data_IF_294212882380
#
_entry.id   IF_294212882380
#
_cell.length_a   1.000
_cell.length_b   1.000
_cell.length_c   1.000
_cell.angle_alpha   90.00
_cell.angle_beta   90.00
_cell.angle_gamma   90.00
#
_symmetry.space_group_name_H-M   'P 1'
#
loop_
_entity.id
_entity.type
_entity.pdbx_description
1 polymer ?
#
# COMPACT_ATOMS: atom_id res chain seq x y z
N UNK A 1 1.37 -1.19 19.23
CA UNK A 1 1.99 -0.60 18.18
C UNK A 1 3.45 -0.36 18.76
N UNK A 2 4.33 -1.01 17.66
CA UNK A 2 5.94 -0.71 17.57
C UNK A 2 6.13 0.22 16.67
N UNK A 3 7.41 1.72 17.18
CA UNK A 3 8.05 2.25 16.09
C UNK A 3 9.18 1.44 15.70
N UNK A 4 9.30 0.70 14.35
CA UNK A 4 10.34 0.57 13.62
C UNK A 4 10.97 1.20 13.29
N UNK A 5 12.14 2.50 13.47
CA UNK A 5 12.80 3.07 13.30
C UNK A 5 13.94 2.32 12.54
N UNK A 6 14.33 1.88 11.47
CA UNK A 6 15.85 1.40 10.91
C UNK A 6 16.17 1.91 10.12
N UNK A 7 17.59 2.20 10.08
CA UNK A 7 18.93 2.67 9.44
C UNK A 7 19.20 1.72 8.63
N UNK A 8 19.62 2.34 7.83
CA UNK A 8 20.57 1.37 6.65
C UNK A 8 21.27 1.81 6.34
N UNK A 9 22.46 1.79 6.13
CA UNK A 9 23.70 1.95 5.89
C UNK A 9 24.54 0.80 5.00
N UNK A 10 24.97 1.73 4.03
CA UNK A 10 25.81 1.05 2.73
C UNK A 10 26.93 1.72 2.59
N UNK A 11 28.38 1.00 2.75
CA UNK A 11 29.60 1.68 2.78
C UNK A 11 30.50 0.33 1.90
N UNK A 12 31.82 0.74 1.87
CA UNK A 12 32.46 -0.36 1.57
C UNK A 12 32.82 -1.54 2.70
N UNK A 13 32.81 -2.61 1.92
CA UNK A 13 32.79 -3.93 2.93
C UNK A 13 34.30 -4.22 3.89
N UNK A 14 35.04 -3.25 3.97
CA UNK A 14 35.99 -4.00 4.74
C UNK A 14 36.29 -2.73 5.56
N UNK A 15 35.45 -2.26 6.09
CA UNK A 15 35.46 -1.69 7.56
C UNK A 15 34.78 -2.22 8.70
N UNK A 16 35.61 -2.25 9.36
CA UNK A 16 34.82 -2.58 10.93
C UNK A 16 34.04 -1.40 11.90
N UNK A 17 32.28 -1.91 11.81
CA UNK A 17 31.35 -0.81 12.19
C UNK A 17 31.41 -0.57 13.65
N UNK A 18 32.42 -0.04 14.08
CA UNK A 18 32.38 0.09 15.93
C UNK A 18 32.05 1.48 15.88
N UNK A 19 31.79 2.50 15.29
CA UNK A 19 31.57 4.04 15.41
C UNK A 19 30.20 4.35 15.86
N UNK A 20 29.72 3.78 17.39
CA UNK A 20 28.08 4.68 18.15
C UNK A 20 27.29 4.21 17.38
N UNK A 21 26.43 3.40 17.56
CA UNK A 21 25.01 3.74 17.43
C UNK A 21 24.66 4.31 18.27
N UNK A 22 24.42 5.31 18.69
CA UNK A 22 23.53 6.10 19.35
C UNK A 22 21.85 6.19 18.84
N UNK A 23 21.14 4.92 19.94
CA UNK A 23 19.46 4.78 19.42
C UNK A 23 19.02 6.39 19.22
N UNK A 24 18.29 6.94 17.75
CA UNK A 24 18.17 8.18 17.80
C UNK A 24 16.34 7.76 18.28
N UNK A 25 16.17 9.09 18.65
CA UNK A 25 14.41 9.22 19.47
C UNK A 25 13.83 8.59 18.10
N UNK A 26 12.72 7.74 17.99
CA UNK A 26 11.74 7.62 17.57
C UNK A 26 10.63 8.68 17.57
N UNK A 27 10.89 9.58 16.24
CA UNK A 27 9.62 10.29 15.40
C UNK A 27 8.46 9.52 15.77
N UNK A 28 7.21 10.48 16.18
CA UNK A 28 6.01 9.66 15.87
C UNK A 28 5.14 10.05 14.50
N UNK A 29 5.76 10.47 13.57
CA UNK A 29 6.22 10.21 12.10
C UNK A 29 6.63 9.18 11.05
N UNK A 30 7.49 8.42 12.57
CA UNK A 30 8.60 7.19 11.40
C UNK A 30 7.96 5.57 11.94
N UNK A 31 6.71 5.27 11.37
CA UNK A 31 5.84 3.76 10.99
C UNK A 31 6.14 4.10 9.28
N UNK A 32 6.99 2.97 9.28
CA UNK A 32 7.05 2.46 7.70
C UNK A 32 8.34 3.36 7.09
N UNK A 33 8.93 3.94 7.71
CA UNK A 33 9.91 4.90 6.96
C UNK A 33 11.64 4.61 7.41
N UNK A 34 12.49 4.04 6.26
CA UNK A 34 13.71 3.99 6.65
C UNK A 34 14.72 5.05 6.22
N UNK A 35 15.68 5.17 7.30
CA UNK A 35 16.63 6.40 7.07
C UNK A 35 17.38 5.59 6.34
N UNK A 36 17.63 6.26 4.73
CA UNK A 36 18.91 5.26 4.20
C UNK A 36 20.44 6.25 4.38
N UNK A 37 21.65 5.95 4.71
CA UNK A 37 22.80 6.45 4.80
C UNK A 37 24.10 5.97 4.12
N UNK A 38 24.29 6.69 3.05
CA UNK A 38 25.49 6.24 2.22
C UNK A 38 26.51 7.37 2.21
N UNK A 39 27.88 6.03 2.92
CA UNK A 39 28.97 6.77 2.72
C UNK A 39 30.20 6.19 1.88
N UNK A 40 31.55 6.79 1.08
CA UNK A 40 32.38 6.47 0.68
C UNK A 40 33.41 7.32 0.89
N UNK A 41 34.50 6.88 0.92
CA UNK A 41 35.54 7.22 1.64
C UNK A 41 36.46 8.34 0.62
N UNK A 42 36.37 9.31 1.17
CA UNK A 42 36.64 10.37 0.29
C UNK A 42 35.75 11.65 -0.59
N UNK A 43 34.48 11.20 -0.02
CA UNK A 43 33.39 11.53 -0.14
C UNK A 43 32.51 12.01 1.00
N UNK A 44 31.55 13.49 0.81
CA UNK A 44 30.86 13.07 1.86
C UNK A 44 29.37 12.45 2.10
N UNK A 45 29.12 12.10 3.58
CA UNK A 45 28.14 11.39 4.01
C UNK A 45 26.99 11.80 3.42
N UNK A 46 25.94 10.97 2.79
CA UNK A 46 25.05 11.21 2.31
C UNK A 46 23.56 10.79 3.02
N UNK A 47 22.16 11.58 3.03
CA UNK A 47 21.19 10.76 3.70
C UNK A 47 19.75 11.31 3.16
N UNK A 48 18.91 9.50 3.75
CA UNK A 48 17.33 10.08 3.13
C UNK A 48 16.64 9.07 3.45
N UNK A 49 15.33 9.46 3.49
CA UNK A 49 14.22 9.07 4.01
C UNK A 49 13.41 8.26 2.78
N UNK A 50 12.99 6.83 2.97
CA UNK A 50 12.07 5.79 1.94
C UNK A 50 11.53 5.48 2.90
N UNK A 51 9.58 4.77 1.98
CA UNK A 51 8.82 4.17 3.26
C UNK A 51 9.51 2.74 2.30
N UNK A 52 8.69 2.11 3.34
CA UNK A 52 9.29 -0.15 3.54
C UNK A 52 7.92 -0.44 2.93
N UNK A 53 8.13 -1.64 2.18
CA UNK A 53 7.09 -2.53 2.20
C UNK A 53 7.48 -3.98 2.36
N UNK A 54 7.11 -5.33 3.46
CA UNK A 54 7.36 -5.98 3.97
C UNK A 54 7.19 -6.75 3.18
N UNK A 55 8.13 -7.50 1.97
CA UNK A 55 7.92 -8.82 0.83
C UNK A 55 8.04 -9.93 1.27
N UNK A 56 8.43 -10.25 2.74
CA UNK A 56 8.22 -11.85 2.81
C UNK A 56 9.57 -11.72 3.72
N UNK A 57 9.50 -13.37 4.95
CA UNK A 57 10.50 -13.32 5.52
C UNK A 57 11.67 -14.07 4.92
N UNK A 58 12.79 -14.16 5.40
CA UNK A 58 14.04 -15.30 4.71
C UNK A 58 14.71 -15.54 5.60
N UNK A 59 14.45 -17.28 5.31
CA UNK A 59 15.25 -18.28 6.39
C UNK A 59 16.93 -17.49 6.00
N UNK A 60 17.22 -17.55 7.27
CA UNK A 60 18.93 -16.82 7.77
C UNK A 60 19.61 -18.24 7.89
N UNK A 61 18.80 -19.43 9.37
CA UNK A 61 19.54 -20.15 9.65
C UNK A 61 18.39 -21.49 10.21
N UNK A 62 18.76 -22.20 10.64
CA UNK A 62 17.66 -23.42 10.86
C UNK A 62 16.47 -22.75 11.55
N UNK A 63 16.17 -21.97 12.56
CA UNK A 63 15.26 -21.10 13.29
C UNK A 63 15.10 -20.25 12.95
N UNK A 64 15.81 -19.36 12.42
CA UNK A 64 16.31 -17.70 12.07
C UNK A 64 15.69 -17.40 10.58
N UNK A 65 14.52 -16.19 11.21
CA UNK A 65 13.79 -15.60 9.69
C UNK A 65 13.85 -14.61 9.94
N UNK A 66 14.59 -13.68 9.13
CA UNK A 66 14.58 -12.08 8.78
C UNK A 66 13.41 -11.74 7.57
N UNK A 67 12.98 -10.27 8.13
CA UNK A 67 11.99 -9.89 7.62
C UNK A 67 12.52 -8.86 5.86
N UNK A 68 12.29 -9.30 4.85
CA UNK A 68 12.60 -8.91 3.84
C UNK A 68 12.14 -7.82 3.47
N UNK A 69 12.33 -6.71 3.16
CA UNK A 69 11.29 -5.46 2.94
C UNK A 69 12.20 -5.13 1.47
N UNK A 70 11.03 -4.10 0.63
CA UNK A 70 11.11 -3.71 -0.41
C UNK A 70 11.18 -1.98 0.22
N UNK A 71 12.22 -1.46 -0.44
CA UNK A 71 12.14 0.11 -0.23
C UNK A 71 12.17 0.99 -1.58
N UNK A 72 11.53 2.08 -1.53
CA UNK A 72 11.74 3.39 -2.83
C UNK A 72 13.12 3.29 -2.80
N UNK A 73 13.64 3.81 -4.17
CA UNK A 73 14.66 4.06 -4.82
C UNK A 73 14.65 5.58 -3.72
N UNK A 74 15.93 6.04 -3.67
CA UNK A 74 16.64 6.61 -2.60
C UNK A 74 17.57 7.25 -3.52
N UNK A 75 17.42 8.87 -3.98
CA UNK A 75 18.07 9.86 -4.87
C UNK A 75 18.83 10.58 -3.71
N UNK A 76 19.81 10.63 -3.35
CA UNK A 76 20.80 11.61 -2.44
C UNK A 76 21.76 12.72 -3.24
N UNK A 77 20.64 14.07 -2.47
CA UNK A 77 21.83 15.05 -3.06
C UNK A 77 23.07 15.02 -2.33
N UNK A 78 23.78 15.64 -3.45
CA UNK A 78 25.25 16.11 -2.78
C UNK A 78 25.13 17.03 -1.50
N UNK A 79 25.75 17.35 -0.51
CA UNK A 79 25.99 17.95 0.26
C UNK A 79 26.24 19.27 -0.11
N UNK A 80 26.09 19.83 0.17
CA UNK A 80 26.64 21.76 -0.20
C UNK A 80 25.55 22.17 -1.72
N UNK A 81 24.87 20.78 -2.21
CA UNK A 81 24.31 21.20 -3.39
C UNK A 81 22.80 21.98 -2.77
N UNK A 82 21.68 22.74 -3.79
CA UNK A 82 21.12 23.71 -3.80
C UNK A 82 19.91 22.39 -3.70
N UNK A 83 20.04 21.39 -3.88
CA UNK A 83 19.05 20.04 -4.47
C UNK A 83 18.62 19.03 -3.17
N UNK A 84 17.61 19.25 -3.28
CA UNK A 84 17.05 18.21 -2.26
C UNK A 84 17.11 16.86 -2.03
N UNK A 85 17.37 15.74 -1.26
CA UNK A 85 17.57 14.19 -1.77
C UNK A 85 15.54 13.44 -1.79
N UNK A 86 15.34 13.11 -2.61
CA UNK A 86 14.46 12.45 -2.53
C UNK A 86 13.63 10.66 -2.53
N UNK A 87 13.17 10.65 -2.37
CA UNK A 87 12.19 9.47 -2.51
C UNK A 87 10.95 9.14 -3.32
N UNK A 88 11.28 9.04 -4.41
CA UNK A 88 9.57 9.32 -5.54
C UNK A 88 9.27 7.92 -4.83
N UNK A 89 7.59 8.08 -4.51
CA UNK A 89 6.95 6.63 -4.72
C UNK A 89 6.56 5.92 -5.40
N UNK A 90 6.73 4.84 -5.93
CA UNK A 90 6.78 4.02 -7.10
C UNK A 90 6.01 2.98 -6.95
N UNK A 91 5.43 2.95 -5.90
CA UNK A 91 4.96 1.15 -5.70
C UNK A 91 3.83 1.70 -4.77
N UNK A 92 2.71 0.99 -4.49
CA UNK A 92 1.57 0.93 -3.57
C UNK A 92 1.03 2.54 -3.63
N UNK A 93 0.94 2.97 -4.46
CA UNK A 93 0.03 3.95 -4.81
C UNK A 93 -1.16 4.20 -5.58
N UNK A 94 -1.91 4.36 -5.39
CA UNK A 94 -3.53 4.41 -6.03
C UNK A 94 -3.50 5.73 -7.13
N UNK A 95 -2.74 5.54 -7.80
CA UNK A 95 -2.97 6.70 -9.04
C UNK A 95 -3.96 7.43 -9.55
N UNK A 96 -5.16 6.25 -10.00
CA UNK A 96 -6.76 6.80 -10.29
C UNK A 96 -7.46 5.93 -10.10
N UNK A 97 -8.62 6.06 -9.63
CA UNK A 97 -9.40 5.22 -9.68
C UNK A 97 -10.78 5.74 -10.08
N UNK A 98 -11.60 4.77 -10.81
CA UNK A 98 -13.17 5.12 -11.83
C UNK A 98 -13.59 4.06 -11.50
N UNK A 99 -14.87 4.64 -11.78
CA UNK A 99 -16.05 3.39 -12.00
C UNK A 99 -16.65 4.17 -13.52
N UNK A 100 -17.13 3.48 -13.86
CA UNK A 100 -17.98 3.31 -15.32
C UNK A 100 -18.68 2.45 -15.42
N UNK A 101 -20.20 2.73 -15.95
CA UNK A 101 -20.49 4.32 -15.30
C UNK A 101 -20.26 4.98 -13.94
N UNK A 102 -20.38 5.61 -14.01
CA UNK A 102 -19.90 6.33 -12.64
C UNK A 102 -21.84 6.84 -12.18
N UNK A 103 -22.47 6.94 -12.74
CA UNK A 103 -24.23 7.15 -12.72
C UNK A 103 -24.77 5.67 -13.35
N UNK A 104 -25.46 4.98 -11.93
CA UNK A 104 -25.91 3.46 -13.09
C UNK A 104 -27.53 3.37 -11.95
N UNK A 105 -28.62 2.95 -12.73
CA UNK A 105 -29.28 2.41 -12.45
C UNK A 105 -29.46 0.80 -11.58
N UNK A 106 -30.14 0.74 -10.72
CA UNK A 106 -30.17 -0.43 -10.08
C UNK A 106 -30.52 -1.73 -10.84
N UNK A 107 -29.75 -2.49 -10.34
CA UNK A 107 -29.26 -3.97 -11.03
C UNK A 107 -28.75 -3.49 -12.33
N UNK A 108 -27.51 -2.82 -12.83
CA UNK A 108 -26.60 -2.46 -13.52
C UNK A 108 -25.20 -2.91 -12.92
N UNK A 109 -24.37 -3.39 -14.39
CA UNK A 109 -22.93 -3.91 -13.95
C UNK A 109 -22.18 -2.49 -14.17
N UNK A 110 -21.39 -1.83 -12.87
CA UNK A 110 -20.42 -0.92 -12.95
C UNK A 110 -19.36 -1.38 -13.04
N UNK A 111 -18.12 -1.21 -13.92
CA UNK A 111 -16.90 -1.63 -14.06
C UNK A 111 -16.00 -0.48 -12.78
N UNK A 112 -15.38 -1.12 -12.21
CA UNK A 112 -14.42 -0.28 -11.35
C UNK A 112 -13.02 -0.21 -11.99
N UNK A 113 -12.44 0.99 -11.86
CA UNK A 113 -10.78 0.48 -12.02
C UNK A 113 -10.07 1.12 -11.64
N UNK A 114 -9.03 0.43 -11.07
CA UNK A 114 -7.84 1.03 -10.34
C UNK A 114 -6.48 1.07 -10.61
N UNK A 115 -5.50 2.46 -11.05
CA UNK A 115 -4.38 2.17 -11.09
C UNK A 115 -3.91 2.36 -10.25
N UNK A 116 -2.62 0.89 -9.85
CA UNK A 116 -1.79 0.68 -8.72
C UNK A 116 -0.57 -0.08 -9.07
N UNK A 117 0.65 0.33 -9.12
CA UNK A 117 2.14 -0.33 -9.01
C UNK A 117 2.18 -1.04 -8.16
N UNK A 118 2.23 -2.65 -7.56
CA UNK A 118 2.83 -3.44 -6.53
C UNK A 118 3.65 -3.93 -6.86
N UNK A 119 4.97 -4.03 -6.27
CA UNK A 119 6.32 -4.77 -6.51
C UNK A 119 6.02 -5.87 -6.78
N UNK A 120 6.53 -6.56 -7.92
CA UNK A 120 6.47 -8.13 -8.43
C UNK A 120 6.91 -8.72 -6.92
N UNK A 121 7.92 -8.86 -6.50
CA UNK A 121 8.27 -9.21 -5.45
C UNK A 121 7.51 -9.30 -4.32
N UNK A 122 6.43 -8.93 -4.17
CA UNK A 122 5.46 -9.44 -3.04
C UNK A 122 4.75 -10.43 -3.46
N UNK A 123 5.07 -11.14 -4.89
CA UNK A 123 4.79 -12.88 -5.40
C UNK A 123 2.82 -12.63 -5.52
N UNK A 124 2.51 -14.31 -5.02
CA UNK A 124 1.63 -14.97 -4.75
C UNK A 124 1.12 -14.37 -3.65
N UNK A 125 -0.28 -13.84 -3.50
CA UNK A 125 -1.25 -13.90 -2.67
C UNK A 125 -1.65 -12.05 -2.33
N UNK A 126 -1.17 -11.34 -3.22
CA UNK A 126 -1.96 -9.81 -3.29
C UNK A 126 -3.26 -9.88 -3.67
N UNK A 127 -3.87 -9.14 -2.86
CA UNK A 127 -5.35 -9.25 -2.68
C UNK A 127 -5.65 -7.64 -3.18
N UNK A 128 -6.33 -7.15 -3.85
CA UNK A 128 -6.72 -6.09 -3.99
C UNK A 128 -8.53 -6.18 -4.02
N UNK A 129 -8.62 -5.06 -2.80
CA UNK A 129 -10.44 -5.23 -2.49
C UNK A 129 -11.03 -4.50 -2.84
N UNK A 130 -12.15 -3.91 -3.74
CA UNK A 130 -13.03 -2.73 -3.48
C UNK A 130 -14.27 -2.83 -2.20
N UNK A 131 -14.02 -2.20 -1.51
CA UNK A 131 -15.71 -2.61 -0.29
C UNK A 131 -16.67 -1.34 -0.84
N UNK A 132 -17.77 -1.88 -1.27
CA UNK A 132 -18.99 -0.76 -1.17
C UNK A 132 -19.41 -0.52 0.03
N UNK A 133 -19.04 0.57 0.77
CA UNK A 133 -19.48 1.36 2.10
C UNK A 133 -21.33 1.29 2.45
N UNK A 134 -21.49 1.40 1.39
CA UNK A 134 -23.17 1.40 1.73
C UNK A 134 -23.73 0.02 1.33
N UNK A 135 -23.21 -0.71 1.05
CA UNK A 135 -23.52 -2.06 0.93
C UNK A 135 -23.12 -3.39 2.05
N UNK A 136 -21.78 -2.83 2.23
CA UNK A 136 -20.61 -3.31 2.99
C UNK A 136 -20.30 -4.95 2.11
N UNK A 137 -21.09 -4.38 0.68
CA UNK A 137 -20.18 -5.82 -0.12
C UNK A 137 -18.83 -5.37 -0.32
N UNK A 138 -18.09 -6.90 -0.69
CA UNK A 138 -16.36 -6.60 -1.18
C UNK A 138 -16.59 -6.84 -2.42
N UNK A 139 -15.62 -6.60 -3.17
CA UNK A 139 -15.80 -6.85 -4.79
C UNK A 139 -13.66 -7.22 -4.96
N UNK A 140 -13.83 -8.16 -5.50
CA UNK A 140 -12.19 -8.70 -5.66
C UNK A 140 -11.65 -8.47 -6.95
N UNK A 141 -10.57 -7.16 -6.65
CA UNK A 141 -10.07 -6.92 -8.28
C UNK A 141 -8.92 -8.16 -8.44
N UNK A 142 -9.21 -7.92 -10.22
CA UNK A 142 -8.98 -8.86 -10.65
C UNK A 142 -7.53 -8.16 -11.49
N UNK A 143 -6.28 -8.49 -11.34
CA UNK A 143 -5.18 -8.02 -12.28
C UNK A 143 -5.69 -7.64 -14.21
N UNK A 144 -5.58 -6.80 -14.50
CA UNK A 144 -6.11 -6.47 -15.59
C UNK A 144 -4.99 -6.50 -16.93
N UNK A 145 -3.86 -6.26 -16.17
CA UNK A 145 -2.39 -6.09 -16.64
C UNK A 145 -1.34 -4.61 -16.63
N UNK A 146 -0.55 -4.28 -16.78
CA UNK A 146 0.52 -3.11 -16.53
C UNK A 146 0.12 -3.05 -14.63
N UNK A 147 -0.53 -2.04 -14.74
CA UNK A 147 -0.93 -1.12 -13.06
C UNK A 147 -2.57 -1.48 -12.74
N UNK A 148 -2.99 -1.94 -13.84
CA UNK A 148 -4.32 -2.20 -13.97
C UNK A 148 -4.96 -2.65 -13.46
N UNK A 149 -5.97 -3.08 -12.41
CA UNK A 149 -6.61 -4.01 -11.26
C UNK A 149 -8.39 -3.25 -11.98
N UNK A 150 -9.17 -4.32 -11.72
CA UNK A 150 -10.22 -4.29 -12.07
C UNK A 150 -11.37 -5.01 -11.47
N UNK A 151 -12.56 -4.91 -10.80
CA UNK A 151 -13.76 -5.46 -10.48
C UNK A 151 -15.20 -5.09 -10.94
N UNK A 152 -15.89 -5.82 -11.38
CA UNK A 152 -17.46 -5.49 -11.52
C UNK A 152 -18.01 -5.23 -10.29
N UNK A 153 -19.25 -4.62 -9.71
CA UNK A 153 -20.13 -3.95 -8.63
C UNK A 153 -21.58 -4.32 -9.84
N UNK A 154 -22.09 -4.97 -8.96
CA UNK A 154 -23.34 -5.33 -9.14
C UNK A 154 -24.34 -3.99 -8.74
N UNK A 155 -24.62 -2.93 -8.81
CA UNK A 155 -25.61 -1.79 -8.41
C UNK A 155 -26.92 -2.36 -7.92
N UNK A 156 -27.26 -2.26 -6.96
CA UNK A 156 -28.36 -3.05 -6.25
C UNK A 156 -29.53 -2.89 -6.77
N UNK A 157 -30.47 -3.99 -6.99
CA UNK A 157 -31.94 -3.46 -7.11
C UNK A 157 -33.12 -2.91 -6.80
N UNK A 158 -32.74 -3.28 -5.35
CA UNK A 158 -33.51 -2.38 -4.36
C UNK A 158 -32.41 -1.36 -3.60
N UNK A 159 -33.16 -0.48 -3.04
CA UNK A 159 -32.40 0.60 -2.60
C UNK A 159 -31.13 0.47 -1.30
N UNK A 160 -29.97 1.03 -0.71
CA UNK A 160 -30.61 2.67 -1.21
C UNK A 160 -29.99 2.63 -2.60
N UNK A 161 -31.04 4.22 -3.25
CA UNK A 161 -31.02 4.38 -4.60
C UNK A 161 -30.01 5.95 -3.99
N UNK A 162 -28.79 6.19 -4.27
CA UNK A 162 -27.86 7.09 -3.70
C UNK A 162 -26.25 7.16 -4.30
N UNK A 163 -25.75 7.89 -4.17
CA UNK A 163 -24.13 7.71 -3.78
C UNK A 163 -23.55 6.65 -2.91
N UNK A 164 -22.58 5.94 -3.55
CA UNK A 164 -22.24 4.64 -3.03
C UNK A 164 -20.91 5.00 -2.75
N UNK A 165 -20.14 5.15 -2.03
CA UNK A 165 -19.32 5.35 -1.89
C UNK A 165 -18.33 3.76 -1.67
N UNK A 166 -17.03 4.10 -2.46
CA UNK A 166 -16.63 2.75 -2.68
C UNK A 166 -14.81 3.00 -2.29
N UNK A 167 -14.45 2.34 -1.58
CA UNK A 167 -13.03 2.16 -0.93
C UNK A 167 -12.23 1.17 -1.68
N UNK A 168 -10.64 1.42 -1.94
CA UNK A 168 -10.27 0.02 -2.30
C UNK A 168 -8.77 0.05 -1.21
N UNK A 169 -8.42 -1.23 -1.20
CA UNK A 169 -7.36 -1.46 -0.42
C UNK A 169 -6.57 -2.39 -1.26
N UNK A 170 -5.37 -2.41 -1.43
CA UNK A 170 -4.03 -3.08 -1.51
C UNK A 170 -3.49 -4.25 -0.16
N UNK A 171 -3.50 -5.47 -0.10
CA UNK A 171 -2.85 -6.06 0.72
C UNK A 171 -2.24 -7.55 0.55
N UNK A 172 -1.30 -8.00 0.93
CA UNK A 172 -0.76 -9.08 1.17
C UNK A 172 -1.71 -10.09 1.88
N UNK A 173 -1.70 -11.31 1.79
CA UNK A 173 -2.59 -12.34 1.85
C UNK A 173 -1.29 -12.79 3.23
N UNK A 174 -1.50 -12.87 4.66
CA UNK A 174 -0.77 -13.72 5.60
C UNK A 174 -0.56 -15.30 5.61
N UNK A 175 -1.59 -15.99 4.92
CA UNK A 175 -1.35 -17.00 4.87
C UNK A 175 -0.46 -17.48 3.62
N UNK A 176 0.01 -19.10 4.16
CA UNK A 176 0.84 -19.33 3.41
C UNK A 176 0.86 -19.74 1.59
N UNK A 177 -0.72 -20.13 1.18
CA UNK A 177 -1.16 -20.63 0.29
C UNK A 177 -1.22 -19.63 -0.57
N UNK A 178 -1.34 -17.89 0.19
CA UNK A 178 -1.50 -16.89 -0.90
C UNK A 178 -3.39 -16.61 -0.85
N UNK A 179 -4.09 -17.42 -0.18
CA UNK A 179 -5.32 -17.79 -0.24
C UNK A 179 -6.15 -15.96 0.57
N UNK A 180 -7.62 -15.94 0.53
CA UNK A 180 -7.78 -14.25 0.92
C UNK A 180 -8.43 -14.67 2.31
N UNK A 181 -7.59 -13.91 3.17
CA UNK A 181 -8.14 -14.34 4.77
C UNK A 181 -8.81 -12.75 5.00
N UNK A 182 -10.01 -13.34 5.37
CA UNK A 182 -10.77 -12.53 6.24
C UNK A 182 -11.13 -12.07 7.40
N UNK A 183 -9.85 -12.53 8.21
CA UNK A 183 -9.50 -12.03 9.32
C UNK A 183 -8.50 -11.25 9.42
N UNK A 184 -7.80 -10.96 8.35
CA UNK A 184 -6.87 -9.93 7.83
C UNK A 184 -7.79 -8.65 7.35
N UNK A 185 -8.64 -8.72 6.34
CA UNK A 185 -9.29 -8.09 6.27
C UNK A 185 -10.27 -7.11 7.40
N UNK A 186 -10.78 -7.95 8.00
CA UNK A 186 -11.35 -7.19 9.18
C UNK A 186 -10.69 -6.53 10.07
N UNK A 187 -9.02 -7.11 10.34
CA UNK A 187 -8.24 -6.27 11.20
C UNK A 187 -8.00 -4.56 10.14
N UNK A 188 -7.70 -4.94 8.87
CA UNK A 188 -7.90 -3.82 8.08
C UNK A 188 -8.84 -2.64 8.34
N UNK A 189 -9.69 -3.41 7.92
CA UNK A 189 -11.34 -2.44 8.62
C UNK A 189 -11.11 -1.51 10.06
N UNK A 190 -11.09 -2.55 11.01
CA UNK A 190 -10.85 -2.01 12.20
C UNK A 190 -9.60 -0.96 12.42
N UNK A 191 -8.78 -1.00 11.45
CA UNK A 191 -7.52 0.19 11.54
C UNK A 191 -8.11 1.00 10.93
N UNK A 192 -9.22 1.05 10.18
CA UNK A 192 -9.75 2.32 9.16
C UNK A 192 -8.98 2.69 7.59
N UNK A 193 -8.64 1.32 7.11
CA UNK A 193 -8.33 1.50 6.22
C UNK A 193 -9.43 1.64 5.09
N UNK A 194 -10.33 1.12 4.82
CA UNK A 194 -11.61 0.95 4.52
C UNK A 194 -12.04 2.36 4.68
N UNK A 195 -12.03 3.29 5.22
CA UNK A 195 -13.01 4.35 6.15
C UNK A 195 -12.07 5.73 5.59
N UNK A 196 -12.78 6.12 4.56
CA UNK A 196 -12.26 7.37 4.13
C UNK A 196 -12.18 9.00 4.90
N UNK A 197 -12.88 8.54 6.35
CA UNK A 197 -13.10 9.45 7.64
C UNK A 197 -11.77 9.49 8.35
N UNK A 198 -10.94 8.36 8.69
CA UNK A 198 -10.21 8.30 9.21
C UNK A 198 -8.69 8.13 8.25
N UNK A 199 -7.74 8.39 9.00
CA UNK A 199 -6.59 8.21 8.87
C UNK A 199 -6.21 6.81 7.76
N UNK A 200 -5.56 6.76 6.91
CA UNK A 200 -5.11 5.83 6.12
C UNK A 200 -3.92 5.10 7.18
N UNK A 201 -4.22 3.70 7.95
CA UNK A 201 -3.51 3.10 8.74
C UNK A 201 -2.07 2.48 7.63
N UNK A 202 -1.19 2.82 8.71
CA UNK A 202 0.34 2.06 8.41
C UNK A 202 0.11 0.85 9.16
N UNK A 203 0.69 -0.05 8.18
CA UNK A 203 0.56 -1.89 8.51
C UNK A 203 1.87 -2.13 7.38
N UNK A 204 3.46 -2.36 7.26
CA UNK A 204 3.92 -2.74 6.46
C UNK A 204 3.95 -4.31 6.33
N UNK A 205 3.05 -4.83 7.22
CA UNK A 205 3.22 -6.13 7.10
C UNK A 205 2.25 -7.01 6.50
N UNK A 206 1.13 -6.14 6.40
CA UNK A 206 -0.10 -6.61 5.24
C UNK A 206 -0.30 -5.48 4.38
N UNK A 207 -0.30 -4.06 4.46
CA UNK A 207 -0.83 -3.14 3.44
C UNK A 207 0.56 -3.27 2.23
N UNK A 208 0.23 -3.60 1.19
CA UNK A 208 1.15 -3.18 -0.03
C UNK A 208 0.45 -1.71 -0.73
N UNK A 209 -0.60 -0.67 -0.50
CA UNK A 209 -0.81 0.67 -0.24
C UNK A 209 -0.34 1.39 1.07
N UNK A 210 0.11 2.67 -0.33
CA UNK A 210 -0.32 3.80 1.16
C UNK A 210 -1.26 4.87 1.28
N UNK A 211 -1.68 4.90 0.05
CA UNK A 211 -3.23 5.40 0.71
C UNK A 211 -4.45 4.00 -0.22
N UNK A 212 -5.23 4.84 0.32
CA UNK A 212 -7.08 4.09 -0.39
C UNK A 212 -7.13 4.55 -1.47
N UNK A 213 -7.27 3.51 -2.67
CA UNK A 213 -8.10 3.89 -3.72
C UNK A 213 -9.89 4.60 -3.60
N UNK A 214 -10.04 5.46 -3.63
CA UNK A 214 -11.46 6.04 -3.36
C UNK A 214 -12.15 6.61 -4.55
N UNK A 215 -13.48 6.02 -5.00
CA UNK A 215 -14.36 6.64 -6.03
C UNK A 215 -15.82 6.63 -5.36
N UNK A 216 -16.90 7.02 -6.11
CA UNK A 216 -18.38 7.29 -6.10
C UNK A 216 -19.18 6.81 -7.06
N UNK A 217 -19.89 5.75 -7.23
CA UNK A 217 -20.95 5.51 -7.70
C UNK A 217 -22.52 5.50 -7.32
N UNK A 218 -22.82 6.94 -8.13
CA UNK A 218 -24.17 7.29 -8.15
C UNK A 218 -25.07 6.22 -8.67
N UNK A 219 -25.81 5.35 -7.31
CA UNK A 219 -27.04 4.55 -7.63
C UNK A 219 -28.20 4.78 -8.35
N UNK A 220 -29.29 5.15 -9.11
CA UNK A 220 -30.58 5.44 -9.45
C UNK A 220 -32.00 4.19 -9.36
N UNK A 221 -32.65 5.10 -9.01
CA UNK A 221 -33.74 3.71 -9.44
C UNK A 221 -33.84 2.97 -10.21
N UNK A 222 -34.38 1.87 -10.74
CA UNK A 222 -33.83 1.43 -12.16
C UNK A 222 -34.93 1.68 -12.75
N UNK A 223 -34.55 2.02 -14.04
CA UNK A 223 -35.53 2.62 -15.38
C UNK A 223 -36.52 1.21 -15.74
N UNK A 224 -38.04 1.87 -15.33
CA UNK A 224 -39.05 0.71 -15.54
C UNK A 224 -39.00 0.64 -16.99
N UNK A 225 -38.74 -0.30 -17.35
CA UNK A 225 -38.89 -1.40 -18.68
C UNK A 225 -40.45 -0.74 -19.00
N UNK A 226 -40.82 -0.02 -19.88
CA UNK A 226 -42.09 0.25 -20.51
C UNK A 226 -42.58 -0.99 -21.58
#
# INVERSE_FOLDING_TARGET
MGSYAAEQVVGDPDEDLEQKMKPLQSSRGATGQVRVRVWKKGFQDYTGVTGVYLLSSIRMEEDKHAPLALTDAVHLARSGSGLTSSAPVRFGWFRRVEADPAVAPGGSRVRLSAEITLPREAGTGVWVIARNLTTRKDYVMIHAGGDLWQADLDAPEKGPFRNHEIAIVAYRSPLEDGGRDRGAEGRLERQGAFDPKKPFPVDPALLLCRNRGYTVVTVTRPEKRR
#
